data_IF_746423249475
#
_entry.id   IF_746423249475
#
_cell.length_a   1.000
_cell.length_b   1.000
_cell.length_c   1.000
_cell.angle_alpha   90.00
_cell.angle_beta   90.00
_cell.angle_gamma   90.00
#
_symmetry.space_group_name_H-M   'P 1'
#
loop_
_entity.id
_entity.type
_entity.pdbx_description
1 polymer ?
#
# COMPACT_ATOMS: atom_id res chain seq x y z
N UNK A 1 11.14 -53.27 21.21
CA UNK A 1 11.91 -52.53 20.51
C UNK A 1 11.07 -51.70 19.26
N UNK A 2 10.22 -52.81 18.31
CA UNK A 2 9.93 -52.68 17.50
C UNK A 2 8.74 -51.33 17.14
N UNK A 3 8.15 -51.37 18.48
CA UNK A 3 6.93 -50.28 18.21
C UNK A 3 7.64 -49.03 18.76
N UNK A 4 8.59 -49.34 19.61
CA UNK A 4 9.26 -47.99 20.23
C UNK A 4 9.65 -47.31 18.44
N UNK A 5 10.17 -47.62 17.74
CA UNK A 5 10.96 -46.74 16.74
C UNK A 5 9.30 -46.17 15.69
N UNK A 6 8.10 -47.15 15.82
CA UNK A 6 7.25 -46.91 15.02
C UNK A 6 6.90 -45.63 15.72
N UNK A 7 6.42 -45.56 17.03
CA UNK A 7 5.71 -43.91 17.75
C UNK A 7 7.58 -43.10 17.41
N UNK A 8 8.68 -43.10 17.67
CA UNK A 8 9.48 -42.08 17.01
C UNK A 8 9.26 -41.48 15.49
N UNK A 9 8.75 -42.76 14.73
CA UNK A 9 8.46 -42.33 13.30
C UNK A 9 7.39 -41.47 13.06
N UNK A 10 6.00 -41.77 13.92
CA UNK A 10 4.83 -41.23 13.96
C UNK A 10 5.16 -39.71 14.38
N UNK A 11 5.82 -39.36 15.76
CA UNK A 11 6.36 -38.16 16.38
C UNK A 11 6.85 -37.49 15.19
N UNK A 12 7.72 -37.44 14.32
CA UNK A 12 8.48 -37.14 13.73
C UNK A 12 7.55 -36.61 12.22
N UNK A 13 6.54 -36.98 12.00
CA UNK A 13 5.35 -36.52 10.51
C UNK A 13 4.54 -35.65 11.51
N UNK A 14 4.11 -35.68 12.76
CA UNK A 14 3.57 -34.62 13.50
C UNK A 14 4.19 -33.70 13.75
N UNK A 15 4.73 -33.15 13.30
CA UNK A 15 5.82 -31.76 13.79
C UNK A 15 5.06 -30.57 12.48
N UNK A 16 3.67 -30.01 13.03
CA UNK A 16 3.60 -29.26 11.61
C UNK A 16 4.41 -28.43 10.88
N UNK A 17 4.42 -28.20 9.49
CA UNK A 17 5.03 -27.94 8.58
C UNK A 17 4.62 -26.38 9.30
N UNK A 18 5.18 -25.58 9.83
CA UNK A 18 4.87 -24.35 10.29
C UNK A 18 5.73 -23.79 9.05
N UNK A 19 4.61 -23.37 7.94
CA UNK A 19 5.35 -22.55 6.09
C UNK A 19 5.04 -21.21 7.30
N UNK A 20 6.32 -20.53 7.87
CA UNK A 20 5.95 -19.09 8.23
C UNK A 20 5.42 -18.29 6.65
N UNK A 21 4.51 -17.92 6.63
CA UNK A 21 3.58 -16.77 6.01
C UNK A 21 4.14 -15.90 6.66
N UNK A 22 5.57 -15.65 6.20
CA UNK A 22 5.53 -14.53 6.68
C UNK A 22 5.37 -13.64 5.28
N UNK A 23 4.36 -12.67 4.98
CA UNK A 23 4.13 -12.01 3.95
C UNK A 23 4.84 -10.32 4.12
N UNK A 24 6.17 -10.22 4.28
CA UNK A 24 7.22 -9.05 4.79
C UNK A 24 6.59 -8.26 3.79
N UNK A 25 5.37 -7.41 3.76
CA UNK A 25 5.51 -6.28 3.23
C UNK A 25 6.28 -5.47 2.97
N UNK A 26 6.66 -5.46 2.13
CA UNK A 26 8.38 -4.37 1.61
C UNK A 26 7.89 -3.33 1.41
N UNK A 27 7.91 -2.51 2.67
CA UNK A 27 7.61 -0.61 3.07
C UNK A 27 8.40 -0.07 2.82
N UNK A 28 8.21 0.97 1.81
CA UNK A 28 9.51 2.15 1.54
C UNK A 28 9.38 3.02 3.09
N UNK A 29 10.97 3.17 3.54
CA UNK A 29 10.94 3.92 4.55
C UNK A 29 10.86 5.31 4.47
N UNK A 30 10.03 5.99 5.02
CA UNK A 30 9.84 7.61 4.79
C UNK A 30 11.28 8.80 4.46
N UNK A 31 12.25 8.29 5.28
CA UNK A 31 13.27 8.87 4.78
C UNK A 31 13.70 8.48 3.32
N UNK A 32 13.31 7.35 2.59
CA UNK A 32 14.14 7.15 1.19
C UNK A 32 12.83 8.24 -0.02
N UNK A 33 11.88 8.88 0.72
CA UNK A 33 10.77 8.98 0.18
C UNK A 33 11.60 10.34 -0.26
N UNK A 34 11.02 10.78 -1.64
CA UNK A 34 11.93 12.14 -2.58
C UNK A 34 10.89 12.79 -3.24
N UNK A 35 10.75 14.20 -3.08
CA UNK A 35 9.91 14.70 -4.57
C UNK A 35 10.41 14.24 -5.66
N UNK A 36 9.39 14.10 -7.00
CA UNK A 36 9.10 13.64 -8.20
C UNK A 36 9.70 12.06 -8.38
N UNK A 37 9.64 11.17 -7.49
CA UNK A 37 9.42 9.74 -7.54
C UNK A 37 8.19 9.55 -7.90
N UNK A 38 8.05 8.93 -8.71
CA UNK A 38 7.37 8.19 -9.80
C UNK A 38 6.54 6.67 -9.11
N UNK A 39 4.76 6.47 -8.88
CA UNK A 39 5.02 4.98 -8.74
C UNK A 39 3.34 5.06 -9.10
N UNK A 40 2.66 3.70 -8.84
CA UNK A 40 1.49 3.62 -8.72
C UNK A 40 0.54 3.35 -7.83
N UNK A 41 -0.45 4.00 -7.46
CA UNK A 41 -1.77 3.52 -6.57
C UNK A 41 -2.61 2.33 -7.02
N UNK A 42 -3.17 2.05 -6.24
CA UNK A 42 -4.59 1.03 -6.34
C UNK A 42 -5.48 1.04 -5.93
N UNK A 43 -6.78 1.38 -6.36
CA UNK A 43 -8.25 1.38 -5.98
C UNK A 43 -9.23 0.80 -6.80
N UNK A 44 -10.59 0.66 -6.09
CA UNK A 44 -11.61 0.51 -6.86
C UNK A 44 -12.25 1.16 -7.32
N UNK A 45 -12.22 1.33 -8.92
CA UNK A 45 -12.96 2.36 -9.24
C UNK A 45 -14.14 1.89 -10.09
N UNK A 46 -14.38 0.90 -9.82
CA UNK A 46 -16.24 -0.36 -9.97
C UNK A 46 -16.11 -1.60 -9.92
N UNK A 47 -16.83 -1.90 -9.57
CA UNK A 47 -17.16 -3.30 -8.61
C UNK A 47 -16.54 -3.53 -7.46
N UNK A 48 -15.38 -4.66 -8.10
CA UNK A 48 -14.73 -5.25 -6.81
C UNK A 48 -13.22 -5.30 -7.26
N UNK A 49 -12.78 -4.68 -8.33
CA UNK A 49 -11.07 -5.51 -8.74
C UNK A 49 -10.41 -4.23 -8.58
N UNK A 50 -9.07 -3.85 -7.96
CA UNK A 50 -8.25 -3.08 -8.16
C UNK A 50 -7.99 -2.94 -9.32
N UNK A 51 -7.78 -1.61 -9.80
CA UNK A 51 -7.28 -1.05 -10.93
C UNK A 51 -5.96 -0.13 -10.79
N UNK A 52 -4.73 -0.07 -11.35
CA UNK A 52 -3.91 1.24 -10.97
C UNK A 52 -4.20 2.50 -11.82
N UNK A 53 -3.56 3.55 -11.08
CA UNK A 53 -3.24 5.24 -11.33
C UNK A 53 -2.26 5.33 -11.13
N UNK A 54 -1.58 5.98 -12.07
CA UNK A 54 -0.01 6.39 -11.67
C UNK A 54 0.20 8.05 -10.49
N UNK A 55 1.18 7.88 -10.12
CA UNK A 55 1.42 8.88 -8.83
C UNK A 55 2.82 9.15 -8.85
N UNK A 56 2.63 10.69 -8.53
CA UNK A 56 3.94 11.64 -8.40
C UNK A 56 4.30 11.91 -6.74
N UNK A 57 5.53 12.14 -6.24
CA UNK A 57 5.44 12.43 -5.15
C UNK A 57 5.82 14.25 -5.22
N UNK A 58 5.15 14.83 -4.70
CA UNK A 58 5.32 16.50 -4.58
C UNK A 58 6.45 16.66 -3.29
N UNK A 59 6.15 16.12 -2.22
CA UNK A 59 6.89 16.27 -1.13
C UNK A 59 6.41 15.43 0.07
N UNK A 60 7.06 15.63 1.44
CA UNK A 60 6.38 15.23 2.66
C UNK A 60 6.32 16.71 3.37
N UNK A 61 4.63 16.27 3.96
CA UNK A 61 4.17 17.79 4.91
C UNK A 61 4.41 16.91 6.42
N UNK A 62 5.20 17.55 7.03
CA UNK A 62 5.67 16.73 8.91
C UNK A 62 4.51 17.57 9.39
N UNK A 63 3.96 16.71 10.09
CA UNK A 63 2.88 16.36 11.18
C UNK A 63 1.25 16.69 10.37
N UNK A 64 1.38 16.17 8.70
CA UNK A 64 -0.17 17.01 8.57
C UNK A 64 -0.72 15.57 8.07
N UNK A 65 -0.39 14.55 8.64
CA UNK A 65 -1.28 13.33 8.57
C UNK A 65 -1.93 12.97 9.92
N UNK A 66 -2.76 12.17 10.11
CA UNK A 66 -4.19 12.07 11.11
C UNK A 66 -3.08 11.76 12.08
N UNK A 67 -3.22 11.82 13.06
CA UNK A 67 -3.07 12.00 14.67
C UNK A 67 -1.59 12.64 15.10
N UNK A 68 -0.96 13.26 14.07
CA UNK A 68 0.39 14.09 13.96
C UNK A 68 1.60 13.55 13.58
N UNK A 69 0.67 12.69 13.02
CA UNK A 69 1.79 11.95 11.62
C UNK A 69 2.39 12.88 10.52
N UNK A 70 3.61 12.24 9.45
CA UNK A 70 3.97 12.68 8.70
C UNK A 70 3.14 12.36 7.25
N UNK A 71 2.44 13.64 6.32
CA UNK A 71 1.62 12.99 5.32
C UNK A 71 2.85 13.34 3.72
N UNK A 72 2.84 12.23 3.09
CA UNK A 72 3.29 12.16 1.89
C UNK A 72 1.85 12.97 0.67
N UNK A 73 2.72 13.95 0.24
CA UNK A 73 1.89 14.79 -0.58
C UNK A 73 1.91 13.78 -2.24
N UNK A 74 1.36 13.81 -3.00
CA UNK A 74 0.83 13.28 -3.82
C UNK A 74 0.34 13.84 -5.37
N UNK A 75 0.89 13.80 -6.59
CA UNK A 75 0.03 14.35 -7.75
C UNK A 75 -0.46 12.88 -8.36
N UNK A 76 -2.36 12.49 -8.54
CA UNK A 76 -2.42 11.21 -8.86
C UNK A 76 -2.61 11.69 -10.75
N UNK A 77 -2.99 10.95 -11.54
CA UNK A 77 -2.79 10.35 -12.88
C UNK A 77 -3.50 9.79 -13.38
N UNK A 78 -3.91 9.72 -14.76
CA UNK A 78 -4.53 8.37 -15.48
C UNK A 78 -5.52 8.61 -16.21
N UNK A 79 -5.73 7.67 -17.29
CA UNK A 79 -7.07 7.84 -17.78
C UNK A 79 -8.38 7.69 -16.93
N UNK A 80 -8.49 6.85 -15.96
CA UNK A 80 -9.36 6.08 -14.56
C UNK A 80 -9.94 7.09 -14.06
N UNK A 81 -8.77 7.75 -13.33
CA UNK A 81 -8.43 8.85 -12.35
C UNK A 81 -9.42 10.22 -12.90
N UNK A 82 -9.06 10.23 -13.89
CA UNK A 82 -9.64 11.82 -14.85
C UNK A 82 -11.02 11.01 -15.41
N UNK A 83 -11.29 10.28 -15.59
CA UNK A 83 -12.88 9.81 -15.99
C UNK A 83 -13.87 9.94 -14.66
N UNK A 84 -13.35 9.74 -13.57
CA UNK A 84 -14.17 9.82 -11.95
C UNK A 84 -13.71 11.42 -11.68
N UNK A 85 -13.31 12.56 -12.27
CA UNK A 85 -12.84 13.55 -12.05
C UNK A 85 -11.87 14.00 -11.09
N UNK A 86 -10.95 13.36 -10.83
CA UNK A 86 -10.06 13.31 -9.92
C UNK A 86 -9.88 11.95 -8.80
N UNK A 87 -9.87 12.22 -7.60
CA UNK A 87 -9.93 11.65 -6.65
C UNK A 87 -11.05 11.78 -6.13
N UNK A 88 -11.74 10.82 -5.70
CA UNK A 88 -13.36 10.09 -5.42
C UNK A 88 -13.35 9.79 -3.96
N UNK A 89 -14.33 10.20 -3.24
CA UNK A 89 -14.73 9.59 -1.83
C UNK A 89 -15.10 8.37 -2.02
N UNK A 90 -14.33 7.22 -1.06
CA UNK A 90 -14.10 6.23 -0.89
C UNK A 90 -12.60 5.60 -1.64
N UNK A 91 -11.85 6.75 -1.62
CA UNK A 91 -10.83 6.13 -2.09
C UNK A 91 -9.94 6.12 -1.27
N UNK A 92 -10.38 6.50 0.25
CA UNK A 92 -8.88 6.31 1.16
C UNK A 92 -9.15 4.65 1.01
N UNK A 93 -7.64 4.79 1.97
CA UNK A 93 -7.03 3.23 1.92
C UNK A 93 -6.42 2.61 0.63
N UNK A 94 -6.33 3.33 -0.11
CA UNK A 94 -5.88 2.64 -1.37
C UNK A 94 -4.20 2.83 -1.38
N UNK A 95 -3.61 1.57 -1.75
CA UNK A 95 -2.18 1.37 -1.36
C UNK A 95 -0.96 2.23 -2.57
N UNK A 96 -0.27 3.15 -1.94
CA UNK A 96 0.74 3.92 -2.77
C UNK A 96 2.09 3.16 -3.26
N UNK A 97 2.76 2.55 -4.48
CA UNK A 97 3.72 2.21 -4.37
C UNK A 97 4.29 2.73 -4.95
N UNK A 98 5.83 3.08 -4.09
CA UNK A 98 6.90 3.68 -5.07
C UNK A 98 8.19 2.49 -5.34
N UNK A 99 8.57 2.49 -6.10
CA UNK A 99 9.46 1.34 -6.87
C UNK A 99 9.21 0.22 -6.32
N UNK A 100 8.14 -0.35 -6.79
CA UNK A 100 7.52 -1.58 -6.30
C UNK A 100 7.17 -1.70 -4.73
N UNK A 101 7.71 -0.77 -3.70
CA UNK A 101 7.10 -0.80 -2.39
C UNK A 101 6.33 0.24 -1.84
N UNK A 102 5.65 -0.51 -0.83
CA UNK A 102 4.52 0.14 -0.31
C UNK A 102 5.18 1.40 0.44
N UNK A 103 5.00 3.07 -0.08
CA UNK A 103 5.11 4.18 0.61
C UNK A 103 3.74 4.99 1.51
N UNK A 104 2.46 4.15 1.50
CA UNK A 104 1.10 4.59 2.16
C UNK A 104 0.24 4.43 1.40
N UNK A 105 -0.88 5.00 2.03
CA UNK A 105 -1.88 4.89 1.97
C UNK A 105 -2.85 6.37 1.54
N UNK A 106 -3.50 5.88 0.37
CA UNK A 106 -4.44 7.34 -0.24
C UNK A 106 -5.59 8.03 1.21
N UNK A 107 -5.04 9.34 1.94
CA UNK A 107 -6.01 9.36 3.01
C UNK A 107 -7.01 10.42 2.67
N UNK A 108 -6.47 11.54 2.21
CA UNK A 108 -7.62 13.04 1.59
C UNK A 108 -7.05 13.50 0.45
N UNK A 109 -8.07 14.14 -0.21
CA UNK A 109 -7.89 15.24 -0.98
C UNK A 109 -8.08 16.30 -0.51
N UNK A 110 -7.34 17.67 -1.42
CA UNK A 110 -7.31 19.06 -1.25
C UNK A 110 -8.16 19.80 -2.13
N UNK A 111 -9.23 20.24 -1.50
CA UNK A 111 -10.29 20.69 -1.57
C UNK A 111 -10.41 21.69 -2.92
N UNK A 112 -9.06 22.90 -3.02
CA UNK A 112 -8.62 23.98 -3.43
C UNK A 112 -7.92 23.65 -4.42
N UNK A 113 -7.72 22.62 -4.66
CA UNK A 113 -6.52 21.81 -5.84
C UNK A 113 -7.81 21.04 -7.21
N UNK A 114 -7.43 20.74 -8.28
CA UNK A 114 -7.94 20.11 -9.06
C UNK A 114 -8.32 19.03 -9.10
N UNK A 115 -8.43 18.31 -8.24
CA UNK A 115 -8.91 17.16 -7.06
C UNK A 115 -7.94 15.97 -7.75
N UNK A 116 -6.67 16.12 -8.58
CA UNK A 116 -5.48 15.79 -8.49
C UNK A 116 -4.48 15.52 -7.67
N UNK A 117 -4.37 16.26 -6.50
CA UNK A 117 -3.76 16.31 -5.24
C UNK A 117 -4.54 15.86 -4.28
N UNK A 118 -3.41 14.45 -3.44
CA UNK A 118 -3.80 14.01 -2.47
C UNK A 118 -2.88 13.76 -1.52
N UNK A 119 -2.77 13.26 -0.10
CA UNK A 119 -2.52 12.67 0.74
C UNK A 119 -2.14 11.79 1.71
N UNK A 120 -1.46 10.91 2.23
CA UNK A 120 -1.33 9.99 3.29
C UNK A 120 0.31 9.25 3.40
#
# INVERSE_FOLDING_TARGET
>A
MRKLILYLFLFAVALPWQVPCHAALDILPLEKVRAGMKGQGRTVFRGSEPQPFDVEVLGILPGGGPGGGDMILVRVSGALMQSQGGVALGMSGSPIYLNGKLAGALSSTFAESDHSLAGG
#
